data_IF_261848642740
#
_entry.id   IF_261848642740
#
_cell.length_a   1.000
_cell.length_b   1.000
_cell.length_c   1.000
_cell.angle_alpha   90.00
_cell.angle_beta   90.00
_cell.angle_gamma   90.00
#
_symmetry.space_group_name_H-M   'P 1'
#
loop_
_entity.id
_entity.type
_entity.pdbx_description
1 polymer ?
#
# COMPACT_ATOMS: atom_id res chain seq x y z
N UNK A 1 74.83 -5.66 -30.04
CA UNK A 1 73.81 -6.23 -29.18
C UNK A 1 74.24 -6.55 -27.69
N UNK A 2 74.23 -5.08 -27.13
CA UNK A 2 74.18 -5.66 -25.44
C UNK A 2 73.39 -4.83 -24.81
N UNK A 3 71.93 -4.31 -25.06
CA UNK A 3 71.52 -3.66 -24.56
C UNK A 3 70.12 -4.00 -24.12
N UNK A 4 69.70 -5.13 -24.70
CA UNK A 4 68.25 -5.42 -23.79
C UNK A 4 68.25 -6.65 -23.21
N UNK A 5 69.29 -6.70 -22.36
CA UNK A 5 69.48 -7.54 -21.51
C UNK A 5 69.47 -6.91 -20.27
N UNK A 6 69.49 -5.44 -20.13
CA UNK A 6 69.56 -4.48 -18.72
C UNK A 6 67.81 -3.90 -18.58
N UNK A 7 66.83 -4.60 -19.18
CA UNK A 7 65.44 -4.28 -19.21
C UNK A 7 64.16 -4.79 -18.19
N UNK A 8 65.71 -6.37 -18.06
CA UNK A 8 64.61 -7.68 -17.31
C UNK A 8 65.28 -7.59 -16.17
N UNK A 9 66.10 -6.91 -15.22
CA UNK A 9 66.72 -7.06 -13.48
C UNK A 9 66.03 -6.10 -12.98
N UNK A 10 64.64 -5.25 -12.62
CA UNK A 10 64.38 -4.06 -11.80
C UNK A 10 62.88 -4.22 -11.23
N UNK A 11 62.59 -6.11 -11.64
CA UNK A 11 61.09 -6.32 -10.78
C UNK A 11 61.73 -7.88 -9.64
N UNK A 12 62.17 -7.34 -8.55
CA UNK A 12 61.97 -7.65 -7.24
C UNK A 12 60.58 -7.57 -6.92
N UNK A 13 60.16 -8.96 -5.57
CA UNK A 13 58.69 -8.63 -5.69
C UNK A 13 58.22 -7.24 -5.39
N UNK A 14 57.09 -7.22 -6.02
CA UNK A 14 55.98 -6.46 -5.70
C UNK A 14 55.53 -6.32 -3.81
N UNK A 15 55.91 -5.52 -3.41
CA UNK A 15 56.05 -5.05 -1.95
C UNK A 15 54.78 -5.67 -1.17
N UNK A 16 54.73 -6.17 0.02
CA UNK A 16 53.69 -7.15 0.51
C UNK A 16 53.07 -5.89 1.61
N UNK A 17 53.07 -4.95 1.23
CA UNK A 17 52.51 -3.82 1.82
C UNK A 17 51.54 -2.88 1.07
N UNK A 18 50.60 -2.02 1.62
CA UNK A 18 49.31 -0.94 1.13
C UNK A 18 50.27 -0.37 -0.27
N UNK A 19 50.16 0.49 -0.67
CA UNK A 19 50.67 1.48 -1.64
C UNK A 19 50.16 2.97 -0.97
N UNK A 20 50.54 3.61 -1.38
CA UNK A 20 50.34 5.49 -0.85
C UNK A 20 49.06 5.45 -1.65
N UNK A 21 48.05 5.79 -0.83
CA UNK A 21 46.90 6.11 -1.27
C UNK A 21 45.78 5.34 -1.16
N UNK A 22 46.09 3.94 -1.39
CA UNK A 22 45.29 2.76 -1.49
C UNK A 22 44.43 2.46 -0.41
N UNK A 23 44.48 2.70 0.58
CA UNK A 23 43.64 2.87 1.76
C UNK A 23 42.22 4.09 1.54
N UNK A 24 42.87 5.02 0.98
CA UNK A 24 41.93 5.71 0.64
C UNK A 24 40.90 5.39 -0.26
N UNK A 25 41.46 5.11 -1.43
CA UNK A 25 40.41 4.50 -2.58
C UNK A 25 39.82 3.70 -2.38
N UNK A 26 40.22 2.35 -1.22
CA UNK A 26 39.29 1.13 -0.93
C UNK A 26 38.40 1.70 0.10
N UNK A 27 38.56 2.99 0.49
CA UNK A 27 37.36 3.58 1.62
C UNK A 27 36.33 3.75 0.82
N UNK A 28 36.96 4.37 -0.25
CA UNK A 28 36.03 5.60 -1.30
C UNK A 28 35.16 4.72 -2.15
N UNK A 29 35.62 3.11 -2.28
CA UNK A 29 35.09 2.08 -3.34
C UNK A 29 34.21 1.80 -2.31
N UNK A 30 34.80 1.10 -1.01
CA UNK A 30 33.29 0.57 -0.07
C UNK A 30 32.34 1.77 -0.03
N UNK A 31 32.33 2.82 0.24
CA UNK A 31 31.36 4.08 0.12
C UNK A 31 30.57 3.94 -0.81
N UNK A 32 30.90 3.83 -1.87
CA UNK A 32 30.36 4.70 -3.27
C UNK A 32 29.39 2.96 -3.50
N UNK A 33 29.70 1.69 -3.56
CA UNK A 33 29.60 0.69 -4.09
C UNK A 33 28.05 0.55 -2.51
N UNK A 34 27.97 0.80 -1.40
CA UNK A 34 27.03 0.79 -0.75
C UNK A 34 25.94 2.10 -0.18
N UNK A 35 26.78 3.04 -0.95
CA UNK A 35 25.69 4.40 -0.79
C UNK A 35 24.14 3.72 -1.39
N UNK A 36 23.90 3.22 -2.85
CA UNK A 36 22.70 3.16 -2.82
C UNK A 36 22.17 2.20 -2.22
N UNK A 37 22.43 1.37 -2.09
CA UNK A 37 21.79 0.08 -1.13
C UNK A 37 20.88 0.75 0.05
N UNK A 38 22.07 1.55 0.88
CA UNK A 38 21.83 2.91 2.09
C UNK A 38 20.66 3.51 2.07
N UNK A 39 20.63 4.21 0.72
CA UNK A 39 19.62 4.71 0.23
C UNK A 39 18.42 4.34 -0.14
N UNK A 40 18.81 3.53 -0.53
CA UNK A 40 17.31 2.62 -0.85
C UNK A 40 16.56 1.79 0.40
N UNK A 41 17.40 1.61 1.21
CA UNK A 41 16.91 0.78 3.03
C UNK A 41 16.11 1.98 3.96
N UNK A 42 16.94 3.10 3.29
CA UNK A 42 16.21 4.05 4.20
C UNK A 42 15.29 5.16 3.56
N UNK A 43 15.07 4.93 2.12
CA UNK A 43 13.94 5.43 1.53
C UNK A 43 12.55 4.52 2.03
N UNK A 44 13.27 3.09 1.75
CA UNK A 44 11.80 1.73 2.23
C UNK A 44 11.28 2.27 3.64
N UNK A 45 12.08 2.57 4.35
CA UNK A 45 11.72 2.85 5.84
C UNK A 45 10.66 4.11 5.64
N UNK A 46 10.69 5.34 5.15
CA UNK A 46 10.16 6.43 4.68
C UNK A 46 9.04 6.05 4.35
N UNK A 47 8.72 5.10 3.07
CA UNK A 47 7.73 4.83 2.47
C UNK A 47 6.97 3.67 3.79
N UNK A 48 7.09 3.04 4.23
CA UNK A 48 6.38 2.14 5.22
C UNK A 48 6.17 3.29 6.33
N UNK A 49 7.04 4.16 6.52
CA UNK A 49 6.20 5.14 7.98
C UNK A 49 4.91 6.18 7.01
N UNK A 50 5.12 6.24 6.00
CA UNK A 50 3.75 6.71 5.57
C UNK A 50 3.13 6.37 5.03
N UNK A 51 3.25 4.81 4.55
CA UNK A 51 1.87 3.93 4.71
C UNK A 51 1.24 3.99 5.70
N UNK A 52 1.70 3.40 6.92
CA UNK A 52 1.74 3.19 8.33
C UNK A 52 0.24 4.64 9.08
N UNK A 53 0.84 5.59 8.49
CA UNK A 53 0.41 7.01 8.69
C UNK A 53 -1.12 6.82 7.89
N UNK A 54 -1.06 6.54 6.83
CA UNK A 54 -2.20 6.70 5.72
C UNK A 54 -2.96 6.07 6.79
N UNK A 55 -2.49 4.65 6.60
CA UNK A 55 -3.50 3.50 7.36
C UNK A 55 -4.19 4.20 8.53
N UNK A 56 -3.68 4.64 9.64
CA UNK A 56 -4.01 5.40 10.84
C UNK A 56 -4.99 6.28 10.74
N UNK A 57 -4.67 7.37 9.59
CA UNK A 57 -5.43 8.47 9.36
C UNK A 57 -6.69 7.88 8.21
N UNK A 58 -6.98 6.50 7.58
CA UNK A 58 -8.43 6.09 6.89
C UNK A 58 -9.00 5.28 8.12
N UNK A 59 -8.06 4.64 9.11
CA UNK A 59 -9.00 3.55 10.09
C UNK A 59 -9.48 4.81 11.33
N UNK A 60 -9.24 6.04 11.30
CA UNK A 60 -9.73 7.48 11.92
C UNK A 60 -10.84 7.59 11.27
N UNK A 61 -10.67 8.05 9.75
CA UNK A 61 -11.48 8.84 9.37
C UNK A 61 -13.22 7.43 9.33
N UNK A 62 -12.35 6.25 9.32
CA UNK A 62 -13.81 4.89 9.26
C UNK A 62 -14.90 5.36 10.51
N UNK A 63 -13.94 5.06 11.65
CA UNK A 63 -14.45 5.42 12.80
C UNK A 63 -14.86 6.69 13.10
N UNK A 64 -15.07 7.74 12.59
CA UNK A 64 -15.66 9.21 12.65
C UNK A 64 -16.95 8.95 11.72
N UNK A 65 -16.59 8.31 10.81
CA UNK A 65 -18.29 8.19 10.10
C UNK A 65 -18.85 6.89 10.30
N UNK A 66 -18.50 6.31 10.96
CA UNK A 66 -19.63 5.16 11.78
C UNK A 66 -20.00 6.01 12.95
N UNK A 67 -19.65 6.75 13.69
CA UNK A 67 -20.10 7.85 14.59
C UNK A 67 -20.57 8.51 14.59
N UNK A 68 -21.20 8.85 13.03
CA UNK A 68 -21.98 9.79 12.99
C UNK A 68 -22.83 9.10 11.15
N UNK A 69 -22.84 7.28 11.90
CA UNK A 69 -24.05 7.34 10.20
C UNK A 69 -25.41 7.54 11.23
N UNK A 70 -26.22 7.70 10.53
CA UNK A 70 -27.48 7.97 10.78
C UNK A 70 -28.40 7.71 10.36
N UNK A 71 -29.49 6.47 11.03
CA UNK A 71 -30.10 6.10 10.40
C UNK A 71 -31.24 6.42 9.51
N UNK A 72 -31.53 6.01 8.53
CA UNK A 72 -31.97 6.05 7.03
C UNK A 72 -33.30 5.32 6.77
N UNK A 73 -34.58 5.56 7.37
CA UNK A 73 -35.30 4.71 6.85
C UNK A 73 -36.01 4.16 5.04
N UNK A 74 -35.97 3.33 4.74
CA UNK A 74 -36.43 3.23 3.69
C UNK A 74 -37.80 3.16 3.00
N UNK A 75 -38.65 3.67 2.37
CA UNK A 75 -39.77 4.19 1.88
C UNK A 75 -40.33 2.79 1.21
N UNK A 76 -39.22 1.97 0.80
CA UNK A 76 -39.94 0.76 -0.13
C UNK A 76 -40.97 -0.23 0.84
N UNK A 77 -41.08 -0.18 2.20
CA UNK A 77 -42.13 -0.93 2.47
C UNK A 77 -43.75 -0.27 2.13
N UNK A 78 -43.35 0.99 2.09
CA UNK A 78 -44.64 1.70 1.95
C UNK A 78 -45.37 1.77 0.54
N UNK A 79 -44.04 1.93 -0.01
CA UNK A 79 -44.44 2.10 -1.77
C UNK A 79 -45.08 0.57 -2.10
N UNK A 80 -44.21 -0.35 -1.51
CA UNK A 80 -45.25 -2.11 -1.77
C UNK A 80 -46.68 -2.02 -1.35
N UNK A 81 -47.02 -1.49 -0.06
CA UNK A 81 -48.62 -1.35 0.44
C UNK A 81 -49.28 -0.61 -0.66
N UNK A 82 -48.26 0.70 -0.90
CA UNK A 82 -49.69 1.63 -1.64
C UNK A 82 -49.73 0.77 -3.10
N UNK A 83 -49.05 0.50 -3.33
CA UNK A 83 -49.17 -0.50 -4.70
C UNK A 83 -50.23 -1.47 -4.79
N UNK A 84 -50.40 -2.21 -3.69
CA UNK A 84 -51.14 -3.47 -3.81
C UNK A 84 -52.58 -3.17 -3.15
N UNK A 85 -52.46 -1.43 -2.58
CA UNK A 85 -53.86 -0.94 -2.70
C UNK A 85 -54.24 -0.49 -3.95
N UNK A 86 -53.30 0.01 -4.95
CA UNK A 86 -53.87 0.30 -6.16
C UNK A 86 -54.38 -0.57 -6.66
N UNK A 87 -53.83 -1.51 -6.99
CA UNK A 87 -54.64 -2.78 -7.21
C UNK A 87 -56.17 -3.17 -6.97
N UNK A 88 -56.36 -2.92 -5.80
CA UNK A 88 -57.70 -3.67 -4.92
C UNK A 88 -58.56 -1.86 -5.03
N UNK A 89 -57.95 -0.77 -6.00
CA UNK A 89 -58.76 0.18 -6.19
C UNK A 89 -58.93 0.12 -7.86
N UNK A 90 -58.12 -0.83 -8.46
CA UNK A 90 -58.59 -0.73 -9.57
C UNK A 90 -59.21 -2.01 -10.14
N UNK A 91 -59.67 -2.96 -9.23
CA UNK A 91 -60.59 -4.07 -9.32
C UNK A 91 -62.07 -3.71 -9.05
N UNK A 92 -62.03 -2.35 -8.38
CA UNK A 92 -63.35 -2.02 -7.96
C UNK A 92 -64.43 -0.96 -8.83
N UNK A 93 -63.54 -0.87 -10.11
CA UNK A 93 -64.02 0.16 -10.87
C UNK A 93 -64.49 -0.47 -12.15
N UNK A 94 -65.62 0.26 -12.45
CA UNK A 94 -67.08 -0.42 -13.32
C UNK A 94 -67.01 0.34 -14.49
N UNK A 95 -66.44 1.78 -14.72
CA UNK A 95 -66.67 1.98 -16.01
C UNK A 95 -65.22 1.64 -16.63
N UNK A 96 -65.17 1.81 -17.95
CA UNK A 96 -64.28 1.53 -19.05
C UNK A 96 -63.39 2.74 -19.03
N UNK A 97 -63.79 3.64 -18.86
CA UNK A 97 -62.73 4.74 -18.73
C UNK A 97 -61.49 5.17 -17.46
N UNK A 98 -63.12 4.57 -15.95
CA UNK A 98 -61.97 4.63 -15.02
C UNK A 98 -61.26 3.81 -14.71
N UNK A 99 -61.75 2.59 -15.25
CA UNK A 99 -60.50 0.97 -15.26
C UNK A 99 -58.90 1.83 -15.94
N UNK A 100 -58.98 2.04 -17.38
CA UNK A 100 -58.24 2.62 -18.18
C UNK A 100 -57.05 3.78 -17.55
N UNK A 101 -57.96 4.35 -17.00
CA UNK A 101 -56.72 5.59 -16.02
C UNK A 101 -56.13 5.16 -14.76
N UNK A 102 -57.12 4.16 -13.90
CA UNK A 102 -56.63 3.91 -13.25
C UNK A 102 -55.58 2.84 -13.30
N UNK A 103 -55.79 1.95 -14.15
CA UNK A 103 -54.57 0.84 -14.70
C UNK A 103 -53.03 2.07 -15.04
N UNK A 104 -53.19 2.89 -15.99
CA UNK A 104 -52.41 3.98 -16.38
C UNK A 104 -51.31 4.55 -14.90
N UNK A 105 -52.28 4.76 -13.95
CA UNK A 105 -52.10 5.56 -12.52
C UNK A 105 -50.85 4.26 -11.54
N UNK A 106 -51.67 2.78 -11.78
CA UNK A 106 -51.02 1.82 -11.44
C UNK A 106 -49.45 1.54 -11.78
N UNK A 107 -49.81 1.60 -13.57
CA UNK A 107 -48.71 1.56 -14.41
C UNK A 107 -47.45 2.15 -13.58
N UNK A 108 -47.59 3.54 -13.61
CA UNK A 108 -46.91 4.45 -12.97
C UNK A 108 -46.24 4.29 -11.90
N UNK A 109 -47.04 3.83 -10.85
CA UNK A 109 -46.72 3.49 -9.49
C UNK A 109 -45.71 2.53 -9.42
N UNK A 110 -46.15 1.30 -10.15
CA UNK A 110 -45.50 0.00 -10.68
C UNK A 110 -43.54 0.45 -10.58
N UNK A 111 -43.88 1.20 -12.06
CA UNK A 111 -42.41 1.59 -12.35
C UNK A 111 -41.63 2.40 -11.38
N UNK A 112 -42.47 3.20 -10.50
CA UNK A 112 -41.42 3.95 -9.98
C UNK A 112 -40.92 2.90 -8.54
N UNK A 113 -41.91 2.07 -8.10
CA UNK A 113 -41.31 0.97 -7.16
C UNK A 113 -40.11 -0.31 -8.03
N UNK A 114 -40.30 -0.33 -9.29
CA UNK A 114 -39.12 -0.87 -9.64
C UNK A 114 -38.05 -0.67 -9.71
N UNK A 115 -38.23 0.87 -9.85
CA UNK A 115 -36.90 2.06 -10.10
C UNK A 115 -36.41 1.76 -8.68
N UNK A 116 -37.20 2.27 -7.74
CA UNK A 116 -36.20 2.34 -6.29
C UNK A 116 -35.97 0.56 -5.73
N UNK A 117 -36.61 -0.28 -5.97
CA UNK A 117 -36.09 -1.40 -6.09
C UNK A 117 -34.38 -1.59 -6.40
N UNK A 118 -34.73 -1.32 -7.37
CA UNK A 118 -32.96 -1.54 -8.43
C UNK A 118 -32.17 -0.95 -7.73
N UNK A 119 -32.66 0.24 -7.07
CA UNK A 119 -31.95 1.76 -6.76
C UNK A 119 -31.44 0.95 -5.29
N UNK A 120 -32.09 0.58 -4.48
CA UNK A 120 -31.89 0.13 -3.66
C UNK A 120 -31.14 -1.24 -3.54
N UNK A 121 -31.20 -2.06 -4.25
CA UNK A 121 -30.11 -2.88 -4.58
C UNK A 121 -29.27 -2.52 -4.30
N UNK A 122 -28.63 -1.43 -5.36
CA UNK A 122 -27.39 -1.02 -5.77
C UNK A 122 -26.73 -0.54 -4.33
N UNK A 123 -27.59 0.16 -3.90
CA UNK A 123 -26.98 1.33 -3.04
C UNK A 123 -26.34 -0.20 -2.04
N UNK A 124 -27.41 -0.76 -1.70
CA UNK A 124 -27.24 -1.74 -0.74
C UNK A 124 -25.43 -2.80 -1.30
N UNK A 125 -25.20 -2.89 -2.50
CA UNK A 125 -24.56 -3.46 -3.04
C UNK A 125 -22.97 -2.27 -2.80
N UNK A 126 -23.24 -1.19 -3.28
CA UNK A 126 -22.40 -0.02 -2.73
C UNK A 126 -21.81 -0.02 -1.63
N UNK A 127 -22.47 -0.27 -0.77
CA UNK A 127 -22.79 -0.13 0.63
C UNK A 127 -21.66 -0.98 1.37
N UNK A 128 -22.01 -2.44 1.01
CA UNK A 128 -21.42 -3.86 1.05
C UNK A 128 -20.10 -3.81 0.32
N UNK A 129 -19.71 -2.90 -0.73
CA UNK A 129 -18.45 -2.61 -1.22
C UNK A 129 -17.23 -2.18 -0.72
N UNK A 130 -18.09 -0.74 -0.10
CA UNK A 130 -17.42 0.25 1.06
C UNK A 130 -16.70 -0.12 2.34
N UNK A 131 -17.77 -1.76 2.89
CA UNK A 131 -17.30 -2.02 3.75
C UNK A 131 -16.36 -2.72 4.20
N UNK A 132 -16.26 -3.68 3.18
CA UNK A 132 -14.85 -4.39 2.38
C UNK A 132 -14.21 -3.83 2.27
N UNK A 133 -13.51 -2.66 1.56
CA UNK A 133 -12.28 -2.09 1.28
C UNK A 133 -12.36 -0.80 2.58
N UNK A 134 -13.24 -0.32 2.70
CA UNK A 134 -13.22 0.98 3.71
C UNK A 134 -13.73 0.69 4.98
N UNK A 135 -14.17 -0.39 5.44
CA UNK A 135 -15.29 -0.79 6.94
C UNK A 135 -14.16 -0.60 8.18
N UNK A 136 -14.18 -0.51 8.72
CA UNK A 136 -13.46 -0.26 10.42
C UNK A 136 -12.87 -1.45 10.28
N UNK A 137 -12.98 -2.85 10.13
CA UNK A 137 -12.36 -3.99 10.15
C UNK A 137 -10.94 -4.05 9.05
N UNK A 138 -11.64 -3.71 7.89
CA UNK A 138 -10.54 -3.50 6.67
C UNK A 138 -9.24 -2.39 7.26
N UNK A 139 -9.97 -1.20 7.63
CA UNK A 139 -8.79 -0.24 8.14
C UNK A 139 -7.86 -0.78 9.08
N UNK A 140 -8.49 -1.85 10.40
CA UNK A 140 -7.73 -2.45 10.99
C UNK A 140 -6.84 -3.28 10.61
N UNK A 141 -7.37 -3.98 10.06
CA UNK A 141 -6.05 -5.13 8.83
C UNK A 141 -5.21 -4.36 8.36
N UNK A 142 -5.32 -3.30 7.94
CA UNK A 142 -4.16 -2.12 6.29
C UNK A 142 -3.41 -1.41 7.72
N UNK A 143 -4.02 -1.47 9.30
CA UNK A 143 -2.91 -0.64 10.25
C UNK A 143 -2.05 -2.13 10.55
N UNK A 144 -2.41 -3.27 10.72
CA UNK A 144 -1.49 -4.22 11.25
C UNK A 144 -0.66 -4.38 10.09
N UNK A 145 -1.19 -4.92 8.99
CA UNK A 145 -0.37 -4.98 7.52
C UNK A 145 1.12 -3.87 7.74
N UNK A 146 0.32 -2.76 7.76
CA UNK A 146 1.78 -1.42 7.79
C UNK A 146 2.70 -1.84 8.76
N UNK A 147 2.14 -1.44 9.80
CA UNK A 147 3.02 -2.44 11.17
C UNK A 147 3.40 -3.42 10.95
N UNK A 148 3.30 -4.23 10.57
CA UNK A 148 4.32 -5.80 10.19
C UNK A 148 5.64 -5.40 9.22
N UNK A 149 5.03 -4.82 8.26
CA UNK A 149 5.74 -3.74 6.63
C UNK A 149 7.06 -3.22 7.28
N UNK A 150 6.48 -2.17 8.05
CA UNK A 150 7.17 -1.38 8.64
C UNK A 150 8.55 -2.01 9.95
N UNK A 151 8.18 -2.64 10.56
CA UNK A 151 8.89 -3.41 11.18
C UNK A 151 9.87 -4.33 10.22
N UNK A 152 9.36 -5.07 9.51
CA UNK A 152 10.32 -5.72 8.40
C UNK A 152 11.32 -5.07 7.76
N UNK A 153 11.11 -3.96 7.59
CA UNK A 153 11.61 -2.96 6.70
C UNK A 153 12.70 -2.22 7.60
N UNK A 154 12.49 -2.12 8.66
CA UNK A 154 13.52 -1.71 9.66
C UNK A 154 14.85 -2.67 9.91
N UNK A 155 14.45 -4.27 9.55
CA UNK A 155 15.11 -4.91 9.97
C UNK A 155 16.22 -5.38 8.61
N UNK A 156 15.34 -5.08 7.65
CA UNK A 156 15.73 -4.83 6.53
C UNK A 156 17.04 -4.08 6.29
N UNK A 157 16.46 -3.27 7.14
CA UNK A 157 17.72 -1.35 6.94
C UNK A 157 18.78 -1.52 7.78
N UNK A 158 18.42 -2.34 9.12
CA UNK A 158 19.38 -2.91 10.00
C UNK A 158 20.73 -3.74 9.49
N UNK A 159 20.09 -5.01 8.59
CA UNK A 159 20.93 -6.07 7.79
C UNK A 159 21.98 -5.14 6.80
N UNK A 160 21.21 -4.12 5.98
CA UNK A 160 22.12 -3.51 5.08
C UNK A 160 23.20 -2.64 6.05
N UNK A 161 23.00 -1.99 7.24
CA UNK A 161 24.19 -1.15 7.98
C UNK A 161 24.89 -2.20 8.50
N UNK A 162 24.54 -3.42 8.72
CA UNK A 162 25.49 -4.93 9.24
C UNK A 162 26.48 -5.13 8.20
N UNK A 163 25.45 -5.11 6.76
CA UNK A 163 26.81 -5.89 5.81
C UNK A 163 27.75 -4.40 5.87
N UNK A 164 27.47 -3.43 5.60
CA UNK A 164 28.83 -1.99 5.76
C UNK A 164 29.03 -2.32 6.74
N UNK A 165 28.91 -2.35 8.21
CA UNK A 165 29.96 -2.27 9.15
C UNK A 165 30.93 -3.58 8.88
N UNK A 166 30.14 -4.66 8.50
CA UNK A 166 31.47 -5.82 8.11
C UNK A 166 32.53 -5.87 6.78
N UNK A 167 32.11 -5.02 5.88
CA UNK A 167 32.99 -4.55 5.07
C UNK A 167 33.56 -3.47 5.64
N UNK A 168 33.58 -2.93 6.34
CA UNK A 168 34.38 -1.77 6.74
C UNK A 168 35.35 -2.45 7.87
N UNK A 169 35.38 -3.53 8.89
CA UNK A 169 35.83 -4.22 9.42
C UNK A 169 36.92 -4.96 8.77
N UNK A 170 36.42 -5.68 7.57
CA UNK A 170 37.20 -6.54 6.50
C UNK A 170 37.97 -5.88 6.26
N UNK A 171 37.97 -4.44 5.88
CA UNK A 171 39.31 -3.78 5.39
C UNK A 171 40.42 -3.15 6.13
N UNK A 172 39.70 -3.04 8.04
CA UNK A 172 40.43 -2.54 8.80
C UNK A 172 41.38 -3.75 9.49
N UNK A 173 41.17 -5.05 8.77
CA UNK A 173 41.33 -6.13 9.41
C UNK A 173 42.58 -6.45 7.98
N UNK A 174 42.05 -5.87 6.82
CA UNK A 174 43.49 -6.13 5.79
C UNK A 174 44.40 -5.01 5.67
N UNK A 175 44.06 -4.05 6.68
CA UNK A 175 45.14 -2.56 6.60
C UNK A 175 46.06 -3.07 7.32
N UNK A 176 45.38 -3.26 8.46
CA UNK A 176 46.63 -4.26 9.39
C UNK A 176 47.21 -4.90 9.45
N UNK A 177 46.64 -6.18 8.76
CA UNK A 177 47.56 -7.08 8.38
C UNK A 177 48.51 -6.68 6.86
N UNK A 178 48.42 -5.83 6.53
CA UNK A 178 49.13 -5.48 5.01
C UNK A 178 50.26 -4.31 5.64
N UNK A 179 50.09 -3.99 6.67
CA UNK A 179 50.48 -2.70 7.24
C UNK A 179 51.59 -3.30 8.31
N UNK A 180 51.32 -4.89 9.15
CA UNK A 180 52.53 -5.47 10.26
C UNK A 180 53.10 -6.47 9.19
N UNK A 181 53.28 -6.82 8.33
CA UNK A 181 54.08 -7.70 7.23
C UNK A 181 54.79 -6.77 6.11
N UNK A 182 54.77 -5.60 6.48
CA UNK A 182 55.97 -4.62 5.96
C UNK A 182 56.94 -3.73 6.74
#
# INVERSE_FOLDING_TARGET
MAEQDRARRTAGPAGEGLASGEQEQLVYALEVRFATHLDTAAAAVREAERELTEAQVRLARAKEAAAHERYTSSPLPFMRESLSEEVEGLARKTTPKKVRASYRFLLDRAAELAAAEVQGFQDDQAQLTRERTDGIDACHAAVEHATAALVATREMQERVRAAERAARKGLEVMVAKLSSEG
#
